data_IF_081994691152
#
_entry.id   IF_081994691152
#
_cell.length_a   1.000
_cell.length_b   1.000
_cell.length_c   1.000
_cell.angle_alpha   90.00
_cell.angle_beta   90.00
_cell.angle_gamma   90.00
#
_symmetry.space_group_name_H-M   'P 1'
#
loop_
_entity.id
_entity.type
_entity.pdbx_description
1 polymer ?
#
# COMPACT_ATOMS: atom_id res chain seq x y z
N UNK A 1 30.21 -0.27 12.53
CA UNK A 1 29.82 0.25 10.75
C UNK A 1 28.65 -0.88 10.67
N UNK A 2 27.96 -0.06 10.14
CA UNK A 2 26.24 -0.79 9.84
C UNK A 2 25.95 -1.42 8.36
N UNK A 3 26.29 -2.57 7.99
CA UNK A 3 25.90 -2.92 6.91
C UNK A 3 24.68 -2.41 6.58
N UNK A 4 24.25 -0.86 5.32
CA UNK A 4 23.21 -1.23 4.67
C UNK A 4 23.35 -1.53 3.49
N UNK A 5 22.20 -2.44 3.31
CA UNK A 5 22.46 -3.03 1.71
C UNK A 5 22.18 -2.02 0.29
N UNK A 6 22.80 -2.02 -0.35
CA UNK A 6 22.91 -2.15 -2.03
C UNK A 6 21.41 -2.33 -2.64
N UNK A 7 20.70 -1.14 -2.93
CA UNK A 7 19.64 -1.20 -3.68
C UNK A 7 19.17 -0.67 -4.92
N UNK A 8 20.49 -0.58 -5.62
CA UNK A 8 20.56 0.01 -6.80
C UNK A 8 19.80 -0.46 -8.24
N UNK A 9 19.47 -1.95 -8.15
CA UNK A 9 18.70 -2.98 -8.84
C UNK A 9 16.79 -3.00 -8.95
N UNK A 10 16.01 -2.70 -8.57
CA UNK A 10 15.01 -2.55 -7.65
C UNK A 10 14.17 -1.89 -9.01
N UNK A 11 13.12 -2.49 -9.14
CA UNK A 11 12.32 -2.30 -10.04
C UNK A 11 10.73 -2.32 -8.94
N UNK A 12 10.17 -1.15 -9.36
CA UNK A 12 8.63 -1.48 -9.82
C UNK A 12 8.05 -1.26 -11.31
N UNK A 13 6.94 -2.24 -11.66
CA UNK A 13 6.70 -2.21 -12.63
C UNK A 13 4.73 -2.34 -12.51
N UNK A 14 4.28 -1.45 -13.66
CA UNK A 14 2.90 -1.52 -13.74
C UNK A 14 2.29 -2.63 -14.68
N UNK A 15 2.03 -3.61 -14.19
CA UNK A 15 1.37 -4.46 -15.37
C UNK A 15 0.03 -4.51 -15.89
N UNK A 16 -0.86 -3.64 -15.79
CA UNK A 16 -2.50 -3.34 -16.13
C UNK A 16 -2.20 -3.19 -17.31
N UNK A 17 -1.34 -2.92 -18.49
CA UNK A 17 -1.35 -3.13 -19.64
C UNK A 17 -1.11 -4.28 -20.13
N UNK A 18 -0.24 -5.12 -19.43
CA UNK A 18 -0.62 -6.48 -20.05
C UNK A 18 -0.86 -7.53 -19.43
N UNK A 19 -1.70 -7.38 -17.97
CA UNK A 19 -2.89 -8.09 -17.67
C UNK A 19 -4.27 -7.43 -18.55
N UNK A 20 -4.24 -6.37 -19.06
CA UNK A 20 -5.46 -5.95 -19.84
C UNK A 20 -5.29 -6.82 -21.16
N UNK A 21 -4.29 -7.15 -21.64
CA UNK A 21 -4.51 -7.74 -22.88
C UNK A 21 -4.61 -9.68 -22.65
N UNK A 22 -3.88 -10.20 -22.00
CA UNK A 22 -4.23 -11.07 -20.78
C UNK A 22 -5.50 -11.94 -20.77
N UNK A 23 -6.39 -10.94 -20.39
CA UNK A 23 -7.66 -10.56 -19.36
C UNK A 23 -7.17 -11.33 -17.71
N UNK A 24 -5.85 -10.89 -17.51
CA UNK A 24 -5.66 -11.55 -16.35
C UNK A 24 -5.96 -11.03 -14.80
N UNK A 25 -7.08 -10.02 -15.35
CA UNK A 25 -7.80 -9.37 -14.00
C UNK A 25 -9.43 -9.83 -14.26
N UNK A 26 -9.69 -10.33 -12.89
CA UNK A 26 -11.40 -10.76 -12.69
C UNK A 26 -11.83 -10.15 -11.81
N UNK A 27 -12.97 -10.12 -11.75
CA UNK A 27 -13.77 -9.33 -10.83
C UNK A 27 -15.20 -10.34 -10.24
N UNK A 28 -15.51 -11.02 -9.55
CA UNK A 28 -16.46 -11.39 -8.86
C UNK A 28 -17.37 -10.88 -7.70
N UNK A 29 -18.44 -10.38 -7.93
CA UNK A 29 -18.78 -9.72 -6.73
C UNK A 29 -19.54 -10.66 -5.99
N UNK A 30 -19.62 -10.18 -4.50
CA UNK A 30 -19.40 -11.09 -3.05
C UNK A 30 -21.05 -10.57 -2.80
N UNK A 31 -22.30 -11.07 -3.16
CA UNK A 31 -23.39 -10.65 -2.60
C UNK A 31 -24.06 -10.44 -1.33
N UNK A 32 -23.53 -11.68 -0.55
CA UNK A 32 -23.72 -11.82 0.80
C UNK A 32 -23.16 -10.63 1.48
N UNK A 33 -22.15 -10.12 1.18
CA UNK A 33 -21.41 -9.29 2.03
C UNK A 33 -21.78 -7.77 1.19
N UNK A 34 -22.38 -7.24 0.07
CA UNK A 34 -23.18 -6.07 -0.63
C UNK A 34 -23.86 -5.53 0.67
N UNK A 35 -23.50 -4.42 0.64
CA UNK A 35 -24.40 -3.27 1.70
C UNK A 35 -24.79 -1.49 0.45
N UNK A 36 -25.74 -1.90 -0.49
CA UNK A 36 -25.98 -0.96 -1.65
C UNK A 36 -26.40 0.10 -1.05
N UNK A 37 -27.29 0.35 -0.14
CA UNK A 37 -27.70 1.16 0.64
C UNK A 37 -26.99 2.01 0.98
N UNK A 38 -25.65 2.05 2.13
CA UNK A 38 -24.42 2.65 1.96
C UNK A 38 -23.46 2.44 0.57
N UNK A 39 -23.58 2.20 -0.17
CA UNK A 39 -22.51 2.82 -1.01
C UNK A 39 -21.78 1.14 -1.14
N UNK A 40 -21.50 0.53 -0.36
CA UNK A 40 -20.94 -0.43 -0.23
C UNK A 40 -20.89 -1.95 -0.87
N UNK A 41 -19.90 -2.52 -2.00
CA UNK A 41 -19.70 -3.26 -2.73
C UNK A 41 -18.73 -4.32 -2.78
N UNK A 42 -18.45 -5.37 -2.81
CA UNK A 42 -17.85 -6.39 -1.95
C UNK A 42 -17.05 -7.25 -3.16
N UNK A 43 -15.96 -7.38 -3.76
CA UNK A 43 -15.40 -7.99 -4.83
C UNK A 43 -14.31 -8.84 -4.46
N UNK A 44 -14.20 -10.45 -5.01
CA UNK A 44 -13.04 -11.30 -5.07
C UNK A 44 -12.64 -10.17 -6.02
N UNK A 45 -11.45 -9.86 -6.46
CA UNK A 45 -10.42 -9.74 -7.17
C UNK A 45 -9.43 -10.45 -7.52
N UNK A 46 -8.91 -11.14 -8.46
CA UNK A 46 -8.50 -11.99 -9.13
C UNK A 46 -7.82 -11.70 -9.68
N UNK A 47 -5.93 -11.72 -9.74
CA UNK A 47 -4.90 -11.45 -10.56
C UNK A 47 -4.32 -12.83 -11.08
N UNK A 48 -4.20 -12.94 -12.37
CA UNK A 48 -3.91 -14.59 -13.16
C UNK A 48 -2.45 -13.53 -13.44
N UNK A 49 -1.39 -14.73 -13.14
CA UNK A 49 0.13 -14.28 -13.56
C UNK A 49 0.58 -14.74 -14.76
N UNK A 50 0.79 -13.70 -16.04
CA UNK A 50 0.46 -13.47 -17.41
C UNK A 50 1.28 -14.57 -18.11
N UNK A 51 2.63 -15.03 -17.41
CA UNK A 51 3.71 -16.32 -17.90
C UNK A 51 3.63 -17.27 -17.07
N UNK A 52 3.15 -18.25 -17.70
CA UNK A 52 2.91 -19.36 -16.61
C UNK A 52 4.30 -20.30 -17.08
N UNK A 53 5.04 -20.43 -17.69
CA UNK A 53 6.21 -21.35 -18.48
C UNK A 53 7.75 -20.58 -18.43
N UNK A 54 7.54 -19.21 -17.62
CA UNK A 54 8.76 -18.38 -17.16
C UNK A 54 8.89 -17.51 -16.09
N UNK A 55 9.64 -18.80 -15.21
CA UNK A 55 9.54 -19.23 -13.46
C UNK A 55 10.30 -17.73 -13.04
N UNK A 56 11.64 -17.02 -13.85
CA UNK A 56 12.39 -15.82 -14.34
C UNK A 56 11.26 -14.62 -14.16
N UNK A 57 10.26 -14.70 -14.19
CA UNK A 57 9.30 -13.55 -14.19
C UNK A 57 8.47 -13.58 -13.30
N UNK A 58 8.40 -14.62 -12.28
CA UNK A 58 7.50 -14.29 -11.00
C UNK A 58 7.49 -12.92 -10.39
N UNK A 59 6.68 -12.42 -9.79
CA UNK A 59 6.43 -11.34 -8.86
C UNK A 59 6.83 -11.22 -7.73
N UNK A 60 6.91 -10.04 -7.24
CA UNK A 60 7.12 -10.14 -5.28
C UNK A 60 6.24 -8.41 -5.46
N UNK A 61 5.71 -8.82 -3.86
CA UNK A 61 5.29 -7.56 -3.13
C UNK A 61 3.67 -7.01 -4.12
N UNK A 62 3.10 -7.75 -5.44
CA UNK A 62 2.01 -7.71 -6.19
C UNK A 62 1.07 -6.87 -5.24
N UNK A 63 0.75 -5.47 -5.81
CA UNK A 63 -0.30 -5.15 -5.03
C UNK A 63 -1.39 -4.55 -6.18
N UNK A 64 -2.62 -5.13 -6.07
CA UNK A 64 -3.82 -4.45 -6.60
C UNK A 64 -4.00 -3.34 -6.06
N UNK A 65 -3.75 -2.23 -6.85
CA UNK A 65 -4.45 -0.96 -6.26
C UNK A 65 -5.68 -0.25 -7.13
N UNK A 66 -6.53 -0.04 -5.99
CA UNK A 66 -7.73 0.82 -5.93
C UNK A 66 -7.73 2.30 -6.58
N UNK A 67 -7.36 2.90 -7.59
CA UNK A 67 -7.18 4.09 -7.86
C UNK A 67 -8.72 5.01 -7.66
N UNK A 68 -8.35 6.06 -6.84
CA UNK A 68 -9.69 6.77 -6.43
C UNK A 68 -9.68 8.33 -6.83
N UNK A 69 -10.90 8.88 -6.60
CA UNK A 69 -10.70 10.27 -6.72
C UNK A 69 -10.11 10.79 -5.36
N UNK A 70 -9.41 12.03 -5.61
CA UNK A 70 -9.22 12.54 -3.95
C UNK A 70 -9.18 14.21 -3.74
N UNK A 71 -9.74 14.30 -2.99
CA UNK A 71 -9.66 16.22 -2.60
C UNK A 71 -9.22 15.93 -0.71
N UNK A 72 -8.62 15.19 -0.66
CA UNK A 72 -7.96 15.00 1.07
C UNK A 72 -6.35 15.64 0.51
N UNK A 73 -6.13 16.69 1.05
CA UNK A 73 -4.42 17.36 1.15
C UNK A 73 -4.04 17.04 1.96
N UNK A 74 -3.03 16.57 2.13
CA UNK A 74 -2.04 16.17 3.54
C UNK A 74 -0.52 16.84 2.51
N UNK A 75 -0.39 18.18 2.16
CA UNK A 75 0.39 18.77 1.07
C UNK A 75 1.95 17.58 1.46
N UNK A 76 2.69 17.39 0.12
CA UNK A 76 1.97 17.32 -1.12
C UNK A 76 0.55 16.37 -1.36
N UNK A 77 0.30 15.38 -0.36
CA UNK A 77 -0.12 14.42 -1.04
C UNK A 77 -1.69 14.27 -1.39
N UNK A 78 -2.50 14.12 -2.21
CA UNK A 78 -3.91 13.98 -2.37
C UNK A 78 -4.39 12.07 -1.80
N UNK A 79 -5.43 12.01 -1.17
CA UNK A 79 -5.81 10.83 -0.75
C UNK A 79 -7.48 11.46 -0.99
N UNK A 80 -8.21 9.77 -0.52
CA UNK A 80 -9.57 10.08 -0.80
C UNK A 80 -10.26 10.62 0.56
N UNK A 81 -11.70 11.49 0.55
CA UNK A 81 -12.08 11.76 1.71
C UNK A 81 -12.92 10.76 1.88
N UNK A 82 -14.01 11.04 3.28
CA UNK A 82 -14.51 9.76 3.90
C UNK A 82 -15.97 9.98 2.58
N UNK A 83 -16.32 10.87 2.04
CA UNK A 83 -17.43 10.70 1.54
C UNK A 83 -16.66 10.77 -0.29
N UNK A 84 -15.61 10.41 -0.39
CA UNK A 84 -15.23 10.05 -1.65
C UNK A 84 -15.18 8.35 -1.65
N UNK A 85 -14.68 7.42 -3.13
CA UNK A 85 -14.43 5.99 -3.00
C UNK A 85 -13.49 5.67 -2.40
N UNK A 86 -13.38 4.60 -1.08
CA UNK A 86 -12.81 4.47 -0.69
C UNK A 86 -12.91 2.79 -0.13
N UNK A 87 -11.81 2.03 -0.02
CA UNK A 87 -11.43 0.45 -0.15
C UNK A 87 -11.18 0.42 1.57
N UNK A 88 -12.71 -0.45 2.34
CA UNK A 88 -12.27 -0.34 3.42
C UNK A 88 -11.60 -1.44 4.58
N UNK A 89 -10.93 -2.28 3.78
CA UNK A 89 -10.15 -3.41 3.75
C UNK A 89 -9.22 -3.47 3.31
N UNK A 90 -8.53 -1.87 2.99
CA UNK A 90 -7.10 -1.56 2.32
C UNK A 90 -5.95 -2.37 3.26
N UNK A 91 -5.16 -3.62 2.61
CA UNK A 91 -3.45 -3.94 3.56
C UNK A 91 -3.01 -2.82 3.15
N UNK A 92 -2.61 -1.41 2.76
CA UNK A 92 -2.37 -0.51 2.73
C UNK A 92 -2.41 0.71 1.70
N UNK A 93 -1.24 1.52 1.91
CA UNK A 93 -1.44 2.50 0.75
C UNK A 93 -0.14 2.58 -0.53
N UNK A 94 -0.18 3.20 -1.68
CA UNK A 94 0.86 3.92 -2.28
C UNK A 94 1.02 4.50 -3.04
N UNK A 95 1.68 5.48 -3.76
CA UNK A 95 1.97 6.53 -4.48
C UNK A 95 1.58 5.96 -5.73
N UNK A 96 2.45 4.98 -6.41
CA UNK A 96 2.52 4.19 -7.24
C UNK A 96 0.94 3.34 -7.69
N UNK A 97 0.55 3.85 -9.20
CA UNK A 97 0.72 4.04 -10.16
C UNK A 97 0.23 5.66 -10.32
N UNK A 98 -0.27 6.43 -9.56
CA UNK A 98 -1.79 7.12 -9.87
C UNK A 98 -1.15 8.10 -11.33
N UNK A 99 -2.40 8.26 -11.76
CA UNK A 99 -2.48 8.73 -13.05
C UNK A 99 -2.07 10.51 -13.19
N UNK A 100 -1.66 11.20 -12.00
CA UNK A 100 -1.49 12.68 -11.66
C UNK A 100 -0.21 12.82 -11.79
N UNK A 101 0.46 11.76 -11.42
CA UNK A 101 1.87 11.96 -11.11
C UNK A 101 2.92 10.94 -12.48
N UNK A 102 1.85 9.69 -12.37
CA UNK A 102 2.98 8.81 -13.45
C UNK A 102 2.00 9.12 -15.23
N UNK A 103 2.25 10.08 -15.93
CA UNK A 103 1.05 10.49 -16.79
C UNK A 103 1.64 9.68 -18.12
N UNK A 104 2.73 9.02 -18.20
CA UNK A 104 2.81 8.29 -19.65
C UNK A 104 2.61 6.58 -19.27
N UNK A 105 1.16 6.30 -20.24
CA UNK A 105 1.42 4.94 -20.51
C UNK A 105 2.57 4.10 -20.50
N UNK A 106 2.37 2.90 -19.85
CA UNK A 106 3.44 1.37 -20.00
C UNK A 106 3.70 1.01 -18.14
N UNK A 107 4.62 0.52 -18.67
CA UNK A 107 5.09 -0.60 -17.79
C UNK A 107 5.74 0.68 -16.46
N UNK A 108 6.43 1.85 -16.62
CA UNK A 108 6.82 3.08 -15.63
C UNK A 108 5.56 4.18 -15.89
N UNK A 109 4.49 3.87 -16.13
CA UNK A 109 3.60 4.97 -15.61
C UNK A 109 2.17 4.52 -15.58
N UNK A 110 1.18 5.74 -15.57
CA UNK A 110 -0.67 4.44 -15.20
C UNK A 110 -0.97 4.20 -16.80
N UNK A 111 -1.51 3.08 -16.89
CA UNK A 111 -2.35 2.53 -18.20
C UNK A 111 -3.74 2.32 -17.48
N UNK A 112 -4.49 2.53 -18.27
CA UNK A 112 -5.89 2.60 -17.97
C UNK A 112 -6.07 1.13 -18.00
N UNK A 113 -7.00 0.75 -16.68
CA UNK A 113 -7.38 -1.00 -16.89
C UNK A 113 -8.57 -0.89 -17.39
N UNK A 114 -9.34 -2.34 -18.22
CA UNK A 114 -9.99 -2.71 -19.00
C UNK A 114 -11.26 -2.77 -18.14
N UNK A 115 -10.93 -2.96 -16.96
CA UNK A 115 -12.57 -2.72 -16.04
C UNK A 115 -12.61 -1.39 -15.57
N UNK A 116 -11.80 -0.16 -15.77
CA UNK A 116 -11.71 1.15 -14.99
C UNK A 116 -13.06 1.98 -16.03
N UNK A 117 -14.05 2.05 -15.54
CA UNK A 117 -15.09 3.04 -16.38
C UNK A 117 -14.73 4.26 -16.43
N UNK A 118 -14.28 4.66 -15.62
CA UNK A 118 -14.21 6.20 -15.12
C UNK A 118 -13.18 7.31 -16.16
N UNK A 119 -13.36 8.26 -16.39
CA UNK A 119 -12.23 8.49 -17.53
C UNK A 119 -11.20 9.38 -16.13
N UNK A 120 -9.65 9.42 -16.68
CA UNK A 120 -8.24 9.39 -15.84
C UNK A 120 -8.09 10.63 -15.08
N UNK A 121 -8.96 11.80 -15.75
CA UNK A 121 -8.80 12.94 -14.84
C UNK A 121 -10.20 13.17 -13.94
N UNK A 122 -10.60 12.24 -13.62
CA UNK A 122 -11.24 11.88 -12.55
C UNK A 122 -10.95 11.57 -11.33
N UNK A 123 -9.69 11.28 -11.28
CA UNK A 123 -8.53 9.95 -10.25
C UNK A 123 -7.84 10.74 -10.03
N UNK A 124 -8.04 11.88 -8.96
CA UNK A 124 -7.04 13.05 -8.53
C UNK A 124 -6.22 12.52 -7.02
N UNK A 125 -6.68 11.36 -6.58
CA UNK A 125 -5.39 11.07 -5.40
C UNK A 125 -4.44 10.48 -5.86
N UNK A 126 -3.14 10.84 -5.41
CA UNK A 126 -1.85 10.64 -5.32
C UNK A 126 -1.26 9.40 -4.86
N UNK A 127 -2.15 9.07 -3.20
CA UNK A 127 -2.29 7.95 -2.89
C UNK A 127 -3.74 7.37 -2.76
N UNK A 128 -2.82 6.32 -2.71
CA UNK A 128 -4.21 4.99 -3.20
C UNK A 128 -4.13 3.59 -2.36
N UNK A 129 -5.32 3.34 -1.83
CA UNK A 129 -5.51 2.02 -1.05
C UNK A 129 -5.20 0.51 -2.07
N UNK A 130 -4.52 -0.46 -1.79
CA UNK A 130 -4.10 -1.62 -2.05
C UNK A 130 -4.39 -2.77 -1.51
N UNK A 131 -4.49 -3.79 -1.89
CA UNK A 131 -4.80 -5.19 -1.73
C UNK A 131 -3.37 -5.84 -2.45
N UNK A 132 -3.18 -6.33 -1.27
CA UNK A 132 -1.76 -7.24 -1.79
C UNK A 132 -2.02 -8.86 -1.96
N UNK A 133 -1.24 -9.03 -2.96
CA UNK A 133 -1.36 -10.11 -3.51
C UNK A 133 -0.03 -11.32 -3.44
N UNK A 134 -0.14 -12.50 -3.11
CA UNK A 134 0.72 -13.42 -2.66
C UNK A 134 0.33 -14.31 -2.53
N UNK A 135 0.96 -15.86 -3.36
CA UNK A 135 0.85 -16.92 -3.36
C UNK A 135 0.78 -17.53 -1.34
N UNK A 136 1.37 -17.12 -0.73
CA UNK A 136 0.48 -17.60 1.08
C UNK A 136 -0.50 -16.63 1.15
N UNK A 137 -1.34 -15.94 0.66
CA UNK A 137 -2.47 -15.12 0.71
C UNK A 137 -4.06 -15.63 0.30
N UNK A 138 -4.93 -16.34 1.02
CA UNK A 138 -5.97 -16.42 0.58
C UNK A 138 -7.07 -14.77 0.41
N UNK A 139 -7.89 -15.56 -0.44
CA UNK A 139 -9.47 -13.72 -0.17
C UNK A 139 -9.76 -12.96 0.64
N UNK A 140 -9.54 -13.42 2.34
CA UNK A 140 -9.67 -12.97 3.57
C UNK A 140 -8.67 -12.77 4.35
N UNK A 141 -7.64 -13.06 3.68
CA UNK A 141 -6.03 -12.86 4.73
C UNK A 141 -5.54 -11.51 4.98
N UNK A 142 -5.20 -11.62 6.47
CA UNK A 142 -4.33 -10.22 6.49
C UNK A 142 -3.05 -10.77 6.43
N UNK A 143 -2.30 -9.73 6.29
CA UNK A 143 -0.61 -9.76 5.98
C UNK A 143 0.00 -10.36 7.66
N UNK A 144 -0.52 -10.58 8.28
CA UNK A 144 0.31 -12.00 9.26
C UNK A 144 1.04 -12.56 8.71
N UNK A 145 0.33 -13.59 7.83
CA UNK A 145 0.69 -14.71 7.45
C UNK A 145 2.32 -14.62 6.49
N UNK A 146 2.29 -13.20 5.65
CA UNK A 146 3.42 -12.26 5.02
C UNK A 146 4.61 -11.79 6.13
N UNK A 147 4.33 -11.87 6.80
CA UNK A 147 5.38 -11.43 7.98
C UNK A 147 5.48 -12.46 8.47
N UNK A 148 5.58 -13.61 9.01
CA UNK A 148 5.72 -14.94 9.60
C UNK A 148 6.20 -15.56 9.37
N UNK A 149 6.15 -15.75 7.92
CA UNK A 149 6.64 -16.73 6.87
C UNK A 149 8.11 -16.46 6.84
N UNK A 150 8.98 -17.54 6.72
CA UNK A 150 10.29 -17.48 6.44
C UNK A 150 10.52 -16.83 5.10
N UNK A 151 12.01 -16.78 4.78
CA UNK A 151 12.04 -15.92 3.77
C UNK A 151 12.79 -16.69 2.39
N UNK A 152 12.74 -18.10 3.04
CA UNK A 152 13.02 -19.50 1.85
C UNK A 152 12.10 -20.02 2.05
N UNK A 153 11.18 -20.03 2.45
CA UNK A 153 9.63 -20.66 2.17
C UNK A 153 9.53 -20.24 1.02
N UNK A 154 9.19 -21.43 0.21
CA UNK A 154 8.58 -21.16 -1.24
C UNK A 154 7.05 -19.99 -1.62
N UNK A 155 6.19 -20.11 -0.38
CA UNK A 155 5.62 -18.91 -0.49
C UNK A 155 5.90 -17.50 0.07
N UNK A 156 6.97 -17.62 0.67
CA UNK A 156 7.48 -16.58 1.61
C UNK A 156 7.93 -15.59 0.73
N UNK A 157 8.22 -13.84 1.07
CA UNK A 157 8.47 -12.70 0.48
C UNK A 157 7.33 -12.52 -0.40
N UNK A 158 6.58 -13.01 -0.42
CA UNK A 158 5.51 -12.25 -1.23
C UNK A 158 5.63 -12.37 -2.66
N UNK A 159 5.72 -13.60 -3.15
CA UNK A 159 5.99 -13.97 -4.26
C UNK A 159 4.28 -14.52 -4.83
N UNK A 160 4.40 -14.19 -5.83
CA UNK A 160 3.47 -14.56 -6.60
C UNK A 160 3.89 -15.41 -7.94
N UNK A 161 3.49 -16.91 -7.71
CA UNK A 161 4.18 -17.66 -9.08
C UNK A 161 3.86 -17.54 -10.40
N UNK A 162 4.89 -17.65 -11.31
CA UNK A 162 4.37 -17.97 -12.52
C UNK A 162 3.29 -18.99 -12.91
N UNK A 163 1.98 -18.10 -13.86
CA UNK A 163 1.00 -18.73 -13.67
C UNK A 163 0.09 -19.40 -12.86
N UNK A 164 0.39 -18.99 -11.69
CA UNK A 164 -0.59 -18.70 -10.76
C UNK A 164 -1.75 -17.81 -10.49
N UNK A 165 -2.86 -17.69 -9.96
CA UNK A 165 -3.65 -16.75 -9.50
C UNK A 165 -4.40 -16.49 -8.49
N UNK A 166 -4.13 -15.64 -7.89
CA UNK A 166 -3.97 -15.10 -6.69
C UNK A 166 -5.48 -14.13 -6.15
N UNK A 167 -6.18 -14.51 -5.26
CA UNK A 167 -7.11 -13.56 -5.19
C UNK A 167 -7.49 -12.66 -3.83
N UNK A 168 -8.45 -11.74 -3.80
CA UNK A 168 -8.03 -11.02 -2.70
C UNK A 168 -9.29 -10.65 -2.56
N UNK A 169 -10.11 -9.96 -1.53
CA UNK A 169 -11.48 -9.66 -1.16
C UNK A 169 -11.32 -8.11 -0.93
N UNK A 170 -12.09 -7.01 -1.92
CA UNK A 170 -12.56 -5.65 -1.79
C UNK A 170 -13.31 -5.21 -1.08
N UNK A 171 -13.56 -4.67 -0.58
CA UNK A 171 -14.88 -4.00 0.31
C UNK A 171 -14.83 -2.49 0.07
N UNK A 172 -15.31 -1.97 -1.26
CA UNK A 172 -15.25 -0.73 -2.09
C UNK A 172 -16.49 -0.22 -1.20
N UNK A 173 -16.61 1.13 -0.61
CA UNK A 173 -17.25 1.81 -0.49
C UNK A 173 -17.05 3.13 -1.38
N UNK A 174 -18.28 3.23 -2.28
CA UNK A 174 -18.85 4.57 -3.24
C UNK A 174 -19.14 5.61 -2.49
N UNK A 175 -19.71 7.07 -2.74
CA UNK A 175 -19.98 7.80 -2.32
C UNK A 175 -21.86 8.30 -2.63
N UNK A 176 -22.43 8.21 -2.22
CA UNK A 176 -24.09 8.15 -2.49
C UNK A 176 -24.65 9.46 -2.92
N UNK A 177 -25.44 9.84 -3.76
CA UNK A 177 -26.08 10.96 -4.47
C UNK A 177 -26.79 10.87 -6.21
N UNK A 178 -28.03 10.57 -5.85
CA UNK A 178 -28.86 10.04 -4.57
C UNK A 178 -28.68 8.16 -4.59
N UNK A 179 -28.04 7.68 -5.27
CA UNK A 179 -27.41 6.19 -5.65
C UNK A 179 -25.79 6.12 -5.45
N UNK A 180 -25.32 4.90 -5.77
CA UNK A 180 -24.17 4.68 -5.32
C UNK A 180 -23.14 5.78 -7.06
N UNK A 181 -22.41 6.62 -6.76
CA UNK A 181 -21.26 7.40 -7.54
C UNK A 181 -20.28 6.34 -7.82
N UNK A 182 -20.31 5.16 -8.77
CA UNK A 182 -18.78 4.43 -9.13
C UNK A 182 -17.94 5.08 -10.11
N UNK A 183 -16.90 5.50 -9.15
CA UNK A 183 -15.46 6.61 -9.82
C UNK A 183 -14.59 5.81 -9.44
N UNK A 184 -14.17 4.90 -10.09
CA UNK A 184 -12.70 3.82 -9.36
C UNK A 184 -11.82 3.61 -11.12
N UNK A 185 -10.38 3.98 -11.06
CA UNK A 185 -9.78 3.01 -11.67
C UNK A 185 -8.75 1.88 -10.74
N UNK A 186 -7.85 1.34 -11.36
CA UNK A 186 -6.88 0.62 -10.99
C UNK A 186 -5.41 0.43 -11.96
N UNK A 187 -4.42 -0.33 -10.69
CA UNK A 187 -3.13 -0.47 -11.04
C UNK A 187 -2.85 -1.57 -10.45
N UNK A 188 -1.53 -2.24 -11.59
CA UNK A 188 -1.00 -3.69 -10.99
C UNK A 188 0.04 -3.42 -10.78
N UNK A 189 0.75 -3.14 -9.52
CA UNK A 189 2.12 -2.75 -9.41
C UNK A 189 3.00 -3.85 -8.78
N UNK A 190 3.96 -4.24 -9.56
CA UNK A 190 5.12 -5.40 -8.91
C UNK A 190 6.41 -4.84 -8.46
N UNK A 191 6.68 -5.98 -8.16
CA UNK A 191 8.42 -5.64 -7.53
C UNK A 191 9.52 -6.80 -8.58
N UNK A 192 10.67 -6.49 -8.77
CA UNK A 192 11.22 -7.36 -9.62
C UNK A 192 12.51 -6.95 -9.98
N UNK A 193 13.39 -8.02 -9.74
CA UNK A 193 14.73 -8.19 -9.96
C UNK A 193 15.43 -9.15 -10.82
N UNK A 194 16.45 -9.44 -11.50
CA UNK A 194 16.72 -10.60 -12.09
C UNK A 194 17.42 -11.80 -10.78
N UNK A 195 16.83 -12.40 -11.53
CA UNK A 195 17.08 -14.20 -10.76
C UNK A 195 18.76 -14.23 -11.06
N UNK A 196 19.32 -15.44 -10.16
CA UNK A 196 20.59 -16.16 -10.37
C UNK A 196 20.86 -17.26 -10.15
N UNK A 197 20.47 -18.32 -10.84
CA UNK A 197 20.64 -18.40 -12.23
C UNK A 197 19.41 -17.84 -13.17
N UNK A 198 19.30 -17.95 -14.24
CA UNK A 198 18.24 -17.38 -15.20
C UNK A 198 17.93 -18.50 -16.07
N UNK A 199 16.86 -19.26 -16.19
CA UNK A 199 15.94 -19.52 -15.30
C UNK A 199 16.16 -20.17 -14.33
N UNK A 200 15.12 -19.51 -12.86
CA UNK A 200 15.64 -19.85 -11.69
C UNK A 200 15.39 -21.53 -11.19
N UNK A 201 16.24 -22.08 -10.46
CA UNK A 201 15.76 -23.48 -9.77
C UNK A 201 14.78 -23.49 -8.65
N UNK A 202 14.79 -23.04 -7.92
CA UNK A 202 14.37 -22.06 -6.60
C UNK A 202 14.10 -20.72 -6.35
N UNK A 203 12.56 -20.61 -6.35
CA UNK A 203 11.83 -19.36 -5.92
C UNK A 203 11.13 -19.75 -4.07
N UNK A 204 11.50 -18.50 -3.75
CA UNK A 204 12.22 -16.83 -4.06
C UNK A 204 14.00 -17.16 -3.80
N UNK A 205 14.21 -18.08 -3.24
CA UNK A 205 16.06 -18.20 -3.03
C UNK A 205 16.41 -17.73 -4.62
N UNK A 206 16.43 -18.02 -5.80
CA UNK A 206 17.13 -17.72 -6.40
C UNK A 206 17.02 -15.82 -7.04
N UNK A 207 15.97 -15.33 -6.24
CA UNK A 207 15.79 -14.36 -6.70
C UNK A 207 16.87 -13.19 -5.09
N UNK A 208 17.51 -12.62 -5.70
CA UNK A 208 17.78 -11.14 -4.45
C UNK A 208 16.68 -10.73 -4.13
N UNK A 209 17.29 -10.66 -2.32
CA UNK A 209 16.15 -9.47 -1.65
C UNK A 209 15.92 -8.20 -2.05
N UNK A 210 16.58 -7.69 -3.01
CA UNK A 210 15.66 -6.80 -3.96
C UNK A 210 15.30 -7.01 -5.39
N UNK A 211 14.82 -8.00 -5.04
CA UNK A 211 13.37 -8.73 -5.91
C UNK A 211 12.24 -8.00 -5.28
N UNK A 212 12.03 -7.82 -3.91
CA UNK A 212 11.12 -7.39 -3.05
C UNK A 212 11.23 -5.71 -2.87
N UNK A 213 10.21 -4.86 -2.46
CA UNK A 213 10.18 -3.89 -2.98
C UNK A 213 11.22 -3.26 -1.63
N UNK A 214 11.61 -1.98 -1.63
CA UNK A 214 12.43 -1.24 -0.91
C UNK A 214 11.45 -0.40 0.49
N UNK A 215 10.48 -0.31 0.04
CA UNK A 215 9.52 0.02 0.79
C UNK A 215 8.74 -0.38 2.10
N UNK A 216 8.74 -0.10 3.35
CA UNK A 216 8.37 -0.87 4.47
C UNK A 216 7.01 -1.86 3.74
N UNK A 217 6.87 -3.77 3.66
CA UNK A 217 5.74 -4.12 2.82
C UNK A 217 4.47 -3.93 3.72
N UNK A 218 4.90 -3.71 5.30
CA UNK A 218 3.72 -3.90 5.96
C UNK A 218 4.02 -2.92 7.03
N UNK A 219 2.40 -2.06 7.75
CA UNK A 219 2.84 -1.00 8.78
C UNK A 219 1.49 -1.47 9.63
N UNK A 220 1.68 -1.94 10.60
CA UNK A 220 0.58 -2.03 11.64
C UNK A 220 0.22 -1.12 12.66
N UNK A 221 -0.53 -0.62 12.85
CA UNK A 221 -0.94 0.60 13.58
C UNK A 221 -1.76 -0.33 14.74
N UNK A 222 -1.26 0.04 16.51
CA UNK A 222 -1.56 -0.54 17.35
C UNK A 222 -2.42 0.78 18.34
N UNK A 223 -3.26 1.55 18.62
CA UNK A 223 -3.92 2.34 19.55
C UNK A 223 -3.87 1.69 20.62
N UNK A 224 -3.32 2.47 21.76
CA UNK A 224 -3.03 2.08 23.08
C UNK A 224 -3.66 3.13 24.09
N UNK A 225 -3.76 4.30 23.43
CA UNK A 225 -4.66 5.12 24.36
C UNK A 225 -5.64 6.09 23.07
N UNK A 226 -6.73 6.17 23.67
CA UNK A 226 -7.69 7.29 22.38
C UNK A 226 -8.89 7.32 23.84
N UNK A 227 -8.71 9.20 24.47
CA UNK A 227 -9.25 9.69 24.72
C UNK A 227 -9.28 11.01 24.06
N UNK A 228 -9.50 11.18 23.06
CA UNK A 228 -9.55 12.76 22.11
C UNK A 228 -11.34 12.76 22.45
N UNK A 229 -11.76 14.41 22.57
CA UNK A 229 -13.00 14.75 22.71
C UNK A 229 -13.00 15.92 21.97
N UNK A 230 -14.35 16.28 21.32
CA UNK A 230 -14.41 17.63 21.08
C UNK A 230 -16.25 17.68 21.53
N UNK A 231 -16.21 18.91 22.52
CA UNK A 231 -17.71 19.35 22.91
C UNK A 231 -18.30 19.96 21.93
N UNK A 232 -19.50 19.75 21.06
CA UNK A 232 -20.17 20.66 20.38
C UNK A 232 -20.97 21.59 20.96
N UNK A 233 -21.08 21.37 22.20
CA UNK A 233 -21.73 22.82 22.84
C UNK A 233 -21.49 23.57 23.15
N UNK A 234 -19.70 23.37 23.49
CA UNK A 234 -18.79 24.38 24.20
C UNK A 234 -17.94 24.84 23.41
N UNK A 235 -17.38 23.78 22.21
CA UNK A 235 -16.48 24.07 20.98
C UNK A 235 -15.15 23.76 22.28
N UNK A 236 -14.82 23.00 23.54
CA UNK A 236 -13.72 22.83 23.89
C UNK A 236 -13.42 21.14 23.50
N UNK A 237 -11.94 21.46 23.26
CA UNK A 237 -11.38 19.96 22.95
C UNK A 237 -10.52 19.62 23.80
N UNK A 238 -9.71 18.36 23.18
CA UNK A 238 -8.37 18.01 23.96
C UNK A 238 -8.26 16.21 23.91
N UNK A 239 -7.71 15.80 25.08
CA UNK A 239 -7.10 14.59 25.10
C UNK A 239 -6.06 13.90 24.40
N UNK A 240 -5.84 12.86 24.54
CA UNK A 240 -4.76 12.25 24.42
C UNK A 240 -5.22 11.09 23.42
N UNK A 241 -3.96 10.86 22.50
CA UNK A 241 -3.86 10.00 21.51
C UNK A 241 -2.70 8.98 21.43
N UNK A 242 -2.05 7.71 21.97
CA UNK A 242 -0.89 6.69 22.16
C UNK A 242 -1.13 5.66 20.89
N UNK A 243 -0.31 5.54 19.93
CA UNK A 243 -0.32 4.41 19.12
C UNK A 243 1.18 3.73 19.30
N UNK A 244 1.38 2.32 19.17
CA UNK A 244 2.63 1.91 18.79
C UNK A 244 2.64 1.64 16.68
N UNK A 245 3.39 1.75 16.15
CA UNK A 245 3.55 1.70 15.13
C UNK A 245 4.68 0.07 14.87
N UNK A 246 4.30 -0.62 13.91
CA UNK A 246 5.24 -1.94 13.93
C UNK A 246 5.73 -1.67 12.41
N UNK A 247 6.97 -1.55 12.01
CA UNK A 247 7.16 -1.44 10.65
C UNK A 247 7.96 -2.67 10.39
N UNK A 248 7.53 -3.06 8.92
CA UNK A 248 8.04 -4.33 8.35
C UNK A 248 8.94 -4.26 7.28
N UNK A 249 10.04 -4.38 7.03
CA UNK A 249 11.32 -4.28 5.82
C UNK A 249 11.59 -5.38 5.05
N UNK A 250 11.77 -6.26 4.39
CA UNK A 250 12.49 -7.04 3.52
C UNK A 250 13.82 -7.22 3.57
N UNK A 251 14.50 -6.32 3.35
CA UNK A 251 16.19 -6.06 3.58
C UNK A 251 16.53 -6.05 4.94
N UNK A 252 15.74 -5.31 5.78
CA UNK A 252 16.35 -5.33 7.26
C UNK A 252 15.34 -6.25 8.53
N UNK A 253 14.78 -6.99 7.44
CA UNK A 253 14.40 -8.34 7.88
C UNK A 253 15.54 -9.50 7.65
N UNK A 254 16.37 -9.55 6.65
CA UNK A 254 17.15 -10.45 5.81
C UNK A 254 18.42 -9.50 6.33
N UNK A 255 19.00 -8.85 6.96
CA UNK A 255 19.82 -8.32 7.42
C UNK A 255 19.57 -8.24 9.28
N UNK A 256 18.54 -8.52 9.57
CA UNK A 256 17.94 -8.56 11.35
C UNK A 256 18.59 -6.92 11.81
N UNK A 257 17.78 -5.89 10.82
CA UNK A 257 18.24 -4.34 10.86
C UNK A 257 17.48 -3.22 10.56
N UNK A 258 16.11 -4.04 10.66
CA UNK A 258 14.82 -2.82 9.98
C UNK A 258 14.79 -1.80 10.49
N UNK A 259 15.63 -1.04 11.73
CA UNK A 259 14.84 0.27 12.06
C UNK A 259 16.11 1.24 11.18
N UNK A 260 17.12 0.36 10.74
CA UNK A 260 18.46 0.99 9.73
C UNK A 260 18.35 1.46 8.13
N UNK A 261 16.83 0.47 8.03
CA UNK A 261 16.09 0.60 7.11
C UNK A 261 15.10 1.72 6.69
N UNK A 262 14.66 2.26 7.78
CA UNK A 262 14.00 3.24 7.74
C UNK A 262 14.16 4.61 8.24
N UNK A 263 13.91 5.54 7.10
CA UNK A 263 14.66 7.05 7.35
C UNK A 263 13.49 7.79 7.93
N UNK A 264 12.50 7.58 8.54
CA UNK A 264 11.16 8.10 9.39
C UNK A 264 10.07 7.10 9.83
N UNK A 265 9.36 7.84 10.78
CA UNK A 265 7.97 7.17 10.70
C UNK A 265 6.91 8.75 11.04
N UNK A 266 6.36 9.04 9.86
CA UNK A 266 5.75 10.04 10.70
C UNK A 266 4.28 10.07 10.29
N UNK A 267 3.60 10.51 11.33
CA UNK A 267 1.87 10.49 11.68
C UNK A 267 1.43 12.09 11.01
N UNK A 268 0.39 11.89 10.84
CA UNK A 268 -0.13 13.32 10.27
C UNK A 268 -1.54 13.07 10.63
N UNK A 269 -2.35 14.29 10.83
CA UNK A 269 -3.98 13.57 11.50
C UNK A 269 -4.07 15.38 11.11
N UNK A 270 -4.03 16.31 10.17
CA UNK A 270 -4.81 17.86 9.70
C UNK A 270 -5.89 17.98 11.37
N UNK A 271 -7.13 17.70 11.20
CA UNK A 271 -8.38 18.11 11.98
C UNK A 271 -7.62 17.93 13.82
N UNK A 272 -6.44 16.87 14.11
CA UNK A 272 -6.34 16.54 15.40
C UNK A 272 -5.05 17.25 15.81
N UNK A 273 -4.09 17.39 14.85
CA UNK A 273 -2.47 18.18 15.06
C UNK A 273 -2.50 19.01 13.41
N UNK A 274 -2.24 20.02 13.43
CA UNK A 274 -1.79 20.43 12.12
C UNK A 274 -0.79 20.18 11.18
N UNK A 275 0.51 19.65 12.57
CA UNK A 275 1.53 19.77 12.10
C UNK A 275 1.51 18.07 11.79
N UNK A 276 2.98 17.38 11.56
CA UNK A 276 3.18 16.27 11.39
C UNK A 276 3.95 16.31 13.10
N UNK A 277 4.08 14.47 13.44
CA UNK A 277 4.82 13.95 14.80
C UNK A 277 6.12 12.99 14.01
N UNK A 278 6.66 13.13 13.99
CA UNK A 278 8.11 12.28 14.22
C UNK A 278 7.52 10.91 15.09
N UNK A 279 7.51 9.65 15.25
CA UNK A 279 7.45 8.61 15.91
C UNK A 279 8.96 8.29 16.40
N UNK A 280 8.60 8.20 17.63
CA UNK A 280 10.03 7.57 18.48
C UNK A 280 10.16 5.91 18.44
N UNK A 281 11.62 5.63 17.89
CA UNK A 281 12.02 4.22 18.05
C UNK A 281 11.87 3.68 19.19
N UNK A 282 11.57 2.67 19.49
CA UNK A 282 11.43 1.69 21.14
C UNK A 282 12.37 1.17 21.00
N UNK A 283 11.81 -0.12 19.92
CA UNK A 283 12.48 -1.44 20.01
C UNK A 283 12.66 -2.39 18.95
N UNK A 284 13.00 -3.40 18.65
CA UNK A 284 13.61 -3.93 16.95
C UNK A 284 13.52 -5.39 17.90
N UNK A 285 12.19 -6.04 16.90
CA UNK A 285 12.28 -7.68 17.37
C UNK A 285 12.68 -8.01 15.92
N UNK A 286 11.96 -9.63 15.76
CA UNK A 286 12.21 -10.55 14.96
C UNK A 286 11.38 -10.29 13.78
N UNK A 287 12.13 -9.44 12.67
CA UNK A 287 11.18 -8.84 11.68
C UNK A 287 10.45 -7.77 11.73
N UNK A 288 10.73 -7.33 12.68
CA UNK A 288 10.03 -5.70 12.84
C UNK A 288 10.62 -4.42 13.71
N UNK A 289 10.66 -3.30 13.33
CA UNK A 289 10.92 -2.31 13.99
C UNK A 289 9.86 -1.75 14.86
N UNK A 290 9.79 -1.03 15.73
CA UNK A 290 8.67 -0.76 16.66
C UNK A 290 9.02 0.56 16.86
N UNK A 291 7.41 1.30 16.76
CA UNK A 291 8.17 3.03 17.18
C UNK A 291 6.64 3.16 17.98
N UNK A 292 6.21 4.72 18.51
CA UNK A 292 5.77 5.33 19.36
C UNK A 292 5.35 6.44 19.39
N UNK A 293 4.50 6.86 19.12
CA UNK A 293 3.57 8.44 19.04
C UNK A 293 2.50 9.07 20.11
N UNK A 294 2.69 9.78 20.92
CA UNK A 294 1.99 10.58 21.81
C UNK A 294 1.65 12.03 20.99
N UNK A 295 0.04 11.59 20.95
CA UNK A 295 -0.47 13.33 20.53
C UNK A 295 -0.74 13.74 22.14
N UNK A 296 0.19 14.59 22.98
CA UNK A 296 -0.49 15.39 24.01
C UNK A 296 0.19 16.39 23.84
N UNK A 297 -0.79 17.57 24.56
CA UNK A 297 -0.94 18.97 25.04
C UNK A 297 -0.89 20.12 24.03
N UNK A 298 -1.23 19.15 22.66
CA UNK A 298 -1.41 19.66 21.18
C UNK A 298 -2.27 19.45 20.21
N UNK A 299 -3.22 17.85 20.76
CA UNK A 299 -3.73 17.55 19.73
C UNK A 299 -5.46 18.21 20.33
N UNK A 300 -6.16 18.97 19.20
CA UNK A 300 -7.31 19.37 19.44
C UNK A 300 -8.47 19.35 17.89
N UNK A 301 -8.82 18.41 18.19
CA UNK A 301 -9.67 17.71 17.49
C UNK A 301 -11.08 18.99 17.08
N UNK A 302 -10.93 19.49 16.06
CA UNK A 302 -12.00 20.66 15.52
C UNK A 302 -13.57 20.08 14.91
N UNK A 303 -13.91 18.76 15.21
CA UNK A 303 -15.57 18.26 15.12
C UNK A 303 -15.38 17.28 15.85
N UNK A 304 -16.29 16.33 16.20
CA UNK A 304 -17.26 15.12 16.71
C UNK A 304 -16.67 14.63 15.68
N UNK A 305 -16.88 12.96 16.18
CA UNK A 305 -16.82 11.66 14.48
C UNK A 305 -15.31 11.01 14.84
N UNK A 306 -15.51 10.50 13.20
CA UNK A 306 -14.29 9.63 12.73
C UNK A 306 -13.69 10.70 12.06
N UNK A 307 -12.11 10.45 12.56
CA UNK A 307 -10.69 11.65 11.51
C UNK A 307 -9.58 10.68 11.20
N UNK A 308 -9.42 10.90 10.40
CA UNK A 308 -8.06 9.85 9.32
C UNK A 308 -6.79 10.40 9.72
N UNK A 309 -6.30 8.85 10.42
CA UNK A 309 -4.54 9.39 11.01
C UNK A 309 -3.78 8.63 9.87
N UNK A 310 -2.92 9.68 9.67
CA UNK A 310 -2.49 8.69 8.52
C UNK A 310 -0.88 8.71 9.09
N UNK A 311 -0.19 7.41 8.73
CA UNK A 311 1.31 7.32 9.37
C UNK A 311 2.06 7.01 8.11
N UNK A 312 2.62 7.51 7.80
CA UNK A 312 4.30 7.32 6.46
C UNK A 312 5.04 6.81 6.95
N UNK A 313 5.64 6.01 6.49
CA UNK A 313 7.42 5.31 6.74
C UNK A 313 8.27 5.31 5.27
N UNK A 314 9.11 6.30 6.19
CA UNK A 314 10.07 6.44 4.65
C UNK A 314 11.24 5.21 4.73
N UNK A 315 11.56 4.86 3.48
CA UNK A 315 12.61 4.50 3.07
C UNK A 315 13.82 4.75 2.93
N UNK A 316 15.32 3.79 3.87
CA UNK A 316 16.33 4.76 3.89
C UNK A 316 17.15 3.80 2.52
N UNK A 317 17.51 4.26 1.90
CA UNK A 317 18.77 3.88 0.70
C UNK A 317 17.59 3.28 0.01
N UNK A 318 17.03 3.34 -0.63
CA UNK A 318 16.11 2.95 -1.94
C UNK A 318 16.18 3.96 -2.96
N UNK A 319 15.65 3.10 -4.07
CA UNK A 319 15.92 4.40 -5.47
C UNK A 319 14.52 5.33 -4.92
N UNK A 320 14.72 6.38 -5.98
CA UNK A 320 13.35 7.31 -5.53
C UNK A 320 12.20 6.93 -6.83
N UNK A 321 10.92 7.27 -6.52
CA UNK A 321 9.96 6.89 -7.96
C UNK A 321 10.24 7.33 -9.30
N UNK A 322 11.49 8.32 -9.38
CA UNK A 322 12.02 8.38 -10.66
C UNK A 322 13.08 7.18 -11.03
N UNK A 323 12.21 6.54 -11.89
CA UNK A 323 13.03 4.80 -12.14
C UNK A 323 14.03 5.29 -13.65
N UNK A 324 14.11 6.35 -13.73
CA UNK A 324 14.26 6.84 -15.13
C UNK A 324 13.91 7.10 -16.46
N UNK A 325 12.28 6.59 -16.06
CA UNK A 325 11.83 6.64 -17.87
C UNK A 325 10.26 7.04 -17.20
N UNK A 326 10.03 8.19 -18.37
CA UNK A 326 8.77 9.16 -18.00
C UNK A 326 8.70 9.66 -16.68
N UNK A 327 7.41 10.16 -16.85
CA UNK A 327 7.31 10.76 -15.57
C UNK A 327 7.36 10.62 -14.30
N UNK A 328 7.48 11.26 -13.13
CA UNK A 328 7.38 9.92 -12.03
C UNK A 328 7.61 11.09 -10.75
N UNK A 329 6.98 11.31 -9.43
CA UNK A 329 7.34 12.07 -8.25
C UNK A 329 8.82 12.28 -8.00
N UNK A 330 9.30 13.32 -7.90
CA UNK A 330 10.15 13.68 -6.77
C UNK A 330 10.24 12.91 -5.96
N UNK A 331 11.49 12.89 -5.18
CA UNK A 331 11.28 12.42 -3.39
C UNK A 331 11.15 10.65 -3.57
N UNK A 332 12.23 10.54 -2.23
CA UNK A 332 12.43 8.98 -1.47
C UNK A 332 10.70 8.39 -1.44
N UNK A 333 10.91 7.16 -2.07
CA UNK A 333 9.78 6.19 -1.70
C UNK A 333 9.85 5.96 -0.21
N UNK A 334 7.98 5.66 -0.39
CA UNK A 334 7.80 5.72 1.25
C UNK A 334 6.46 5.33 1.04
N UNK A 335 6.18 4.02 2.13
CA UNK A 335 4.65 3.42 2.36
C UNK A 335 4.13 4.72 3.33
#
# INVERSE_FOLDING_TARGET
MSIVPIRTSQLHVNLTGILNTTMGVTAVGVPSEHDPLNGIFTFDITLSHPFATKPQLAGFDVKGVLITPGTLLISPLVFAQADETQLLNADGFTRWWNPTEFTSPGMFGYTKGSLTNSPTESLTATINPYKYFADALGATDNLDAVSTAPLDADDGRSVFTAGSSNTRRYRIKFPMDPGPKVVYGYAVDASWNFPSPNPPNEIPDDFPINANQPEAYRIDIRPVLNNLYFDTETGASGGSFRMYIDVYDWQGQQAGNVKDQVSVVRVYSPNIYPDSIEATFVEETFGKAVYFVELMNGAAPVKAGKEVIVVRVGSNGGPPYDQGVGPAPTGNISA
#
